data_IF_660101005053
#
_entry.id   IF_660101005053
#
_cell.length_a   1.000
_cell.length_b   1.000
_cell.length_c   1.000
_cell.angle_alpha   90.00
_cell.angle_beta   90.00
_cell.angle_gamma   90.00
#
_symmetry.space_group_name_H-M   'P 1'
#
loop_
_entity.id
_entity.type
_entity.pdbx_description
1 polymer ?
#
# COMPACT_ATOMS: atom_id res chain seq x y z
N UNK A 1 9.14 -24.44 -11.53
CA UNK A 1 10.08 -23.48 -11.16
C UNK A 1 9.03 -21.96 -10.93
N UNK A 2 7.99 -21.66 -11.50
CA UNK A 2 6.55 -20.82 -11.03
C UNK A 2 6.37 -20.45 -9.27
N UNK A 3 6.53 -22.22 -8.71
CA UNK A 3 5.93 -21.79 -7.51
C UNK A 3 6.98 -21.46 -6.82
N UNK A 4 7.95 -22.01 -6.57
CA UNK A 4 9.43 -20.77 -5.76
C UNK A 4 9.11 -19.22 -5.67
N UNK A 5 8.94 -18.30 -6.77
CA UNK A 5 8.84 -17.33 -6.88
C UNK A 5 7.89 -16.39 -5.76
N UNK A 6 6.83 -17.42 -5.72
CA UNK A 6 5.34 -16.68 -4.96
C UNK A 6 5.71 -17.22 -3.82
N UNK A 7 6.48 -17.75 -3.25
CA UNK A 7 6.46 -18.03 -2.09
C UNK A 7 7.71 -17.17 -1.22
N UNK A 8 8.36 -16.88 -1.86
CA UNK A 8 9.39 -15.85 -1.28
C UNK A 8 9.38 -14.42 -1.36
N UNK A 9 8.14 -14.03 -1.72
CA UNK A 9 7.47 -12.43 -1.64
C UNK A 9 7.31 -12.77 -0.06
N UNK A 10 6.28 -13.60 0.19
CA UNK A 10 5.45 -13.84 1.16
C UNK A 10 6.22 -13.98 2.38
N UNK A 11 7.43 -14.23 2.77
CA UNK A 11 8.81 -14.47 3.57
C UNK A 11 9.41 -13.04 4.05
N UNK A 12 9.26 -12.23 2.88
CA UNK A 12 9.92 -10.96 2.89
C UNK A 12 9.23 -9.96 4.11
N UNK A 13 10.37 -9.50 5.37
CA UNK A 13 9.97 -9.02 6.60
C UNK A 13 8.84 -7.77 6.24
N UNK A 14 9.59 -7.29 5.61
CA UNK A 14 8.87 -5.59 4.48
C UNK A 14 7.27 -6.25 4.42
N UNK A 15 7.20 -7.35 3.22
CA UNK A 15 5.50 -7.83 3.00
C UNK A 15 4.56 -8.10 4.14
N UNK A 16 5.76 -8.72 5.24
CA UNK A 16 4.57 -9.44 6.36
C UNK A 16 4.28 -7.51 7.28
N UNK A 17 5.27 -6.98 7.73
CA UNK A 17 5.26 -5.81 8.27
C UNK A 17 3.92 -4.73 7.72
N UNK A 18 3.90 -4.65 6.07
CA UNK A 18 2.98 -3.52 5.15
C UNK A 18 1.60 -4.29 5.43
N UNK A 19 1.36 -6.21 5.20
CA UNK A 19 0.21 -6.17 4.61
C UNK A 19 -0.31 -7.04 5.81
N UNK A 20 0.54 -7.77 6.94
CA UNK A 20 -0.28 -8.50 7.92
C UNK A 20 -1.19 -7.57 8.83
N UNK A 21 -2.56 -7.77 8.63
CA UNK A 21 -3.34 -7.33 10.14
C UNK A 21 -2.89 -7.80 11.01
N UNK A 22 -1.97 -8.77 11.50
CA UNK A 22 -1.39 -8.23 13.25
C UNK A 22 -0.78 -7.63 13.51
N UNK A 23 0.35 -6.88 12.65
CA UNK A 23 1.57 -5.80 12.98
C UNK A 23 0.61 -4.53 12.39
N UNK A 24 -0.63 -4.54 12.43
CA UNK A 24 -1.19 -2.80 12.54
C UNK A 24 -1.13 -2.33 13.60
N UNK A 25 -1.04 -2.50 14.89
CA UNK A 25 -0.85 -1.88 16.17
C UNK A 25 0.65 -1.19 15.92
N UNK A 26 1.90 -2.13 15.54
CA UNK A 26 3.34 -1.91 15.28
C UNK A 26 3.65 -0.29 14.58
N UNK A 27 2.72 -0.34 13.42
CA UNK A 27 3.00 0.40 12.35
C UNK A 27 1.77 1.45 12.84
N UNK A 28 1.01 1.50 13.33
CA UNK A 28 0.75 2.82 14.31
C UNK A 28 1.48 3.38 14.91
N UNK A 29 1.94 2.29 16.05
CA UNK A 29 3.37 3.02 16.86
C UNK A 29 4.07 3.55 16.12
N UNK A 30 4.62 2.87 15.39
CA UNK A 30 5.70 3.65 14.72
C UNK A 30 5.68 4.89 14.32
N UNK A 31 4.51 5.08 13.37
CA UNK A 31 4.43 6.21 12.58
C UNK A 31 3.97 7.44 13.85
N UNK A 32 3.46 7.17 15.80
CA UNK A 32 3.05 8.27 16.28
C UNK A 32 4.36 8.48 17.24
N UNK A 33 5.90 7.16 17.19
CA UNK A 33 6.75 7.64 17.67
C UNK A 33 7.53 8.62 16.59
N UNK A 34 7.51 8.40 15.15
CA UNK A 34 8.45 9.06 14.72
C UNK A 34 7.41 10.37 14.60
N UNK A 35 6.66 10.91 14.63
CA UNK A 35 5.28 12.14 14.79
C UNK A 35 5.94 12.79 16.05
N UNK A 36 5.89 12.02 17.30
CA UNK A 36 6.14 12.51 18.23
C UNK A 36 8.11 13.31 18.43
N UNK A 37 8.53 12.46 17.58
CA UNK A 37 10.07 12.78 17.82
C UNK A 37 10.00 13.99 16.85
N UNK A 38 9.16 14.55 15.51
CA UNK A 38 9.57 15.29 15.04
C UNK A 38 8.84 16.59 15.71
N UNK A 39 7.47 16.51 16.46
CA UNK A 39 7.00 17.31 17.27
C UNK A 39 7.93 17.62 18.25
N UNK A 40 8.34 17.02 19.10
CA UNK A 40 9.20 17.19 19.85
C UNK A 40 10.57 17.96 19.52
N UNK A 41 11.58 17.84 18.62
CA UNK A 41 12.19 18.55 17.84
C UNK A 41 12.04 20.05 17.66
N UNK A 42 11.15 19.94 17.04
CA UNK A 42 10.27 21.33 16.35
C UNK A 42 10.36 22.04 17.22
N UNK A 43 9.15 21.99 18.36
CA UNK A 43 8.92 22.76 19.94
C UNK A 43 10.39 22.94 20.64
N UNK A 44 11.09 21.82 20.88
CA UNK A 44 12.49 22.05 21.08
C UNK A 44 13.39 23.06 20.71
N UNK A 45 13.51 23.26 19.25
CA UNK A 45 14.35 24.19 18.38
C UNK A 45 13.54 25.93 18.70
N UNK A 46 12.38 25.99 18.69
CA UNK A 46 11.75 27.24 18.62
C UNK A 46 11.85 27.64 19.96
N UNK A 47 11.90 26.92 21.12
CA UNK A 47 11.60 27.61 22.34
C UNK A 47 12.98 26.90 23.06
N UNK A 48 14.29 26.88 22.29
CA UNK A 48 15.27 26.66 23.41
C UNK A 48 15.36 27.50 24.25
N UNK A 49 16.05 28.65 23.78
CA UNK A 49 16.04 29.68 24.37
C UNK A 49 15.01 30.65 25.56
N UNK A 50 14.06 29.96 25.66
CA UNK A 50 12.77 30.01 26.63
C UNK A 50 12.41 28.88 27.54
N UNK A 51 13.35 27.97 27.06
CA UNK A 51 13.18 26.50 27.86
C UNK A 51 12.82 26.83 29.71
N UNK A 52 14.11 27.20 30.01
CA UNK A 52 14.07 27.36 31.97
C UNK A 52 12.59 28.24 32.45
N UNK A 53 12.10 29.11 31.39
CA UNK A 53 10.84 29.86 31.47
C UNK A 53 9.61 29.40 31.29
N UNK A 54 9.37 28.62 30.43
CA UNK A 54 8.14 27.82 30.11
C UNK A 54 8.07 26.30 30.75
N UNK A 55 8.90 25.92 31.19
CA UNK A 55 9.30 24.31 31.98
C UNK A 55 8.57 23.51 31.44
N UNK A 56 7.31 23.40 31.96
CA UNK A 56 6.07 22.03 31.49
C UNK A 56 5.33 22.08 30.49
N UNK A 57 5.15 24.00 30.34
CA UNK A 57 4.12 24.65 29.01
C UNK A 57 4.77 23.59 27.96
N UNK A 58 6.08 23.29 27.58
CA UNK A 58 6.91 22.72 26.50
C UNK A 58 6.04 22.03 25.94
N UNK A 59 6.01 20.56 26.98
CA UNK A 59 5.57 19.37 26.66
C UNK A 59 3.98 19.26 26.45
N UNK A 60 2.79 20.77 26.63
CA UNK A 60 1.91 20.86 26.42
C UNK A 60 1.70 21.51 24.71
N UNK A 61 2.69 22.36 24.44
CA UNK A 61 3.09 22.51 22.78
C UNK A 61 3.70 21.74 22.08
N UNK A 62 4.23 20.55 22.51
CA UNK A 62 4.75 19.34 21.67
C UNK A 62 3.34 18.28 21.63
N UNK A 63 2.46 18.62 22.81
CA UNK A 63 1.22 17.43 22.37
C UNK A 63 0.35 18.18 21.06
N UNK A 64 0.18 19.74 21.36
CA UNK A 64 -0.44 20.22 20.57
C UNK A 64 0.16 20.15 18.96
N UNK A 65 1.46 20.46 18.88
CA UNK A 65 1.77 20.06 17.28
C UNK A 65 1.84 18.42 16.85
N UNK A 66 2.36 17.57 18.07
CA UNK A 66 1.60 15.86 17.51
C UNK A 66 0.18 15.77 17.44
N UNK A 67 -0.76 16.54 17.82
CA UNK A 67 -2.09 16.52 17.54
C UNK A 67 -2.82 17.10 16.20
N UNK A 68 -1.93 18.71 15.91
CA UNK A 68 -1.80 18.86 14.42
C UNK A 68 -1.52 18.34 13.39
N UNK A 69 -0.37 17.20 13.58
CA UNK A 69 0.15 16.39 12.67
C UNK A 69 -0.66 15.28 12.42
N UNK A 70 -0.96 14.47 13.45
CA UNK A 70 -2.00 13.04 13.28
C UNK A 70 -3.13 13.81 12.70
N UNK A 71 -3.62 14.93 13.07
CA UNK A 71 -5.09 15.24 12.71
C UNK A 71 -4.91 15.55 10.84
N UNK A 72 -3.50 15.97 10.44
CA UNK A 72 -3.46 16.00 9.20
C UNK A 72 -3.51 14.77 8.48
N UNK A 73 -2.66 14.16 8.99
CA UNK A 73 -2.63 12.11 8.50
C UNK A 73 -3.21 11.45 8.56
N UNK A 74 -4.30 11.78 9.29
CA UNK A 74 -5.39 10.96 9.49
C UNK A 74 -6.36 11.44 8.53
N UNK A 75 -6.79 12.49 8.28
CA UNK A 75 -7.53 13.57 7.10
C UNK A 75 -6.99 13.23 5.49
N UNK A 76 -5.73 13.18 5.45
CA UNK A 76 -4.86 12.24 4.30
C UNK A 76 -5.32 11.42 4.29
N UNK A 77 -5.04 10.22 5.02
CA UNK A 77 -5.58 9.06 4.66
C UNK A 77 -6.27 8.48 4.74
N UNK A 78 -7.34 8.50 5.79
CA UNK A 78 -8.94 8.25 5.11
C UNK A 78 -9.72 8.79 4.76
N UNK A 79 -9.88 10.36 4.27
CA UNK A 79 -10.38 11.29 3.66
C UNK A 79 -9.95 11.27 2.05
N UNK A 80 -8.92 11.88 2.06
CA UNK A 80 -8.36 12.73 0.71
C UNK A 80 -7.83 11.19 0.09
N UNK A 81 -7.06 10.38 0.47
CA UNK A 81 -6.53 9.25 -0.23
C UNK A 81 -7.55 8.34 -1.22
N UNK A 82 -8.66 7.92 -0.24
CA UNK A 82 -9.95 6.68 -1.14
C UNK A 82 -10.53 7.38 -1.82
N UNK A 83 -10.82 9.03 -1.49
CA UNK A 83 -12.42 9.94 -2.49
C UNK A 83 -11.41 10.42 -3.69
N UNK A 84 -9.83 11.06 -3.44
CA UNK A 84 -9.34 11.74 -4.49
C UNK A 84 -8.33 10.59 -5.70
N UNK A 85 -7.62 10.59 -4.95
CA UNK A 85 -6.38 9.45 -5.01
C UNK A 85 -7.01 8.17 -5.88
N UNK A 86 -7.08 7.41 -5.22
CA UNK A 86 -7.92 6.41 -5.83
C UNK A 86 -8.68 6.77 -7.06
N UNK A 87 -9.54 7.64 -7.22
CA UNK A 87 -10.54 8.39 -8.11
C UNK A 87 -9.66 8.98 -9.50
N UNK A 88 -8.00 8.80 -8.93
CA UNK A 88 -7.49 9.93 -10.63
C UNK A 88 -7.83 11.41 -10.34
N UNK A 89 -8.37 12.06 -9.37
CA UNK A 89 -8.51 13.43 -9.54
C UNK A 89 -7.42 14.01 -8.96
N UNK A 90 -6.10 13.63 -9.08
CA UNK A 90 -4.99 14.15 -8.57
C UNK A 90 -4.68 15.83 -8.46
N UNK A 91 -5.50 16.85 -9.19
CA UNK A 91 -5.53 17.78 -9.33
C UNK A 91 -6.14 18.25 -7.93
N UNK A 92 -7.13 17.84 -7.78
CA UNK A 92 -7.91 17.86 -6.48
C UNK A 92 -7.41 17.34 -5.10
N UNK A 93 -6.48 16.11 -5.72
CA UNK A 93 -6.34 15.85 -4.37
C UNK A 93 -4.87 16.83 -3.71
N UNK A 94 -3.77 16.99 -4.55
CA UNK A 94 -3.05 17.58 -4.61
C UNK A 94 -3.31 19.64 -3.87
N UNK A 95 -4.30 19.90 -4.19
CA UNK A 95 -4.39 20.91 -3.74
C UNK A 95 -5.47 21.23 -2.24
N UNK A 96 -6.21 20.04 -2.19
CA UNK A 96 -6.80 19.77 -0.94
C UNK A 96 -5.74 19.57 0.38
N UNK A 97 -4.64 18.84 0.11
CA UNK A 97 -3.49 18.74 0.99
C UNK A 97 -2.71 20.10 1.21
N UNK A 98 -2.61 20.45 -0.20
CA UNK A 98 -1.54 21.84 0.49
C UNK A 98 -2.32 22.75 1.13
N UNK A 99 -3.98 22.86 1.12
CA UNK A 99 -5.13 23.46 1.92
C UNK A 99 -4.55 23.42 3.29
N UNK A 100 -4.77 21.36 3.52
CA UNK A 100 -4.67 20.82 4.69
C UNK A 100 -2.92 21.51 5.66
N UNK A 101 -2.17 21.16 4.74
CA UNK A 101 -0.94 21.97 5.12
C UNK A 101 -0.64 22.83 5.42
N UNK A 102 -1.25 24.00 4.91
CA UNK A 102 -1.36 25.45 5.43
C UNK A 102 -2.24 25.94 6.71
N UNK A 103 -3.18 25.49 6.89
CA UNK A 103 -4.11 24.99 7.79
C UNK A 103 -3.46 25.01 9.12
N UNK A 104 -2.30 23.62 9.07
CA UNK A 104 -1.34 22.89 9.93
C UNK A 104 -0.61 24.34 10.48
N UNK A 105 0.56 24.78 9.45
CA UNK A 105 1.25 25.53 9.84
C UNK A 105 0.47 27.23 10.56
N UNK A 106 -0.68 27.25 9.86
CA UNK A 106 -1.63 28.44 10.66
C UNK A 106 -1.83 28.50 12.32
N UNK A 107 -1.76 26.54 12.14
CA UNK A 107 -2.38 26.98 13.73
C UNK A 107 -1.23 26.61 14.91
N UNK A 108 0.12 26.27 14.26
CA UNK A 108 1.32 26.29 14.73
C UNK A 108 2.18 27.87 14.82
N UNK A 109 1.12 28.77 13.90
CA UNK A 109 1.69 30.42 14.08
C UNK A 109 0.98 30.92 15.54
N UNK A 110 -0.48 30.27 15.26
CA UNK A 110 -1.23 30.75 16.34
C UNK A 110 -0.90 30.29 17.71
N UNK A 111 -0.19 29.24 17.53
CA UNK A 111 0.48 28.60 19.18
C UNK A 111 1.42 29.50 19.32
N UNK A 112 2.32 29.78 18.47
CA UNK A 112 3.63 30.49 19.28
C UNK A 112 2.79 32.26 19.12
N UNK A 113 1.83 32.75 18.57
CA UNK A 113 1.45 33.78 18.80
C UNK A 113 0.55 33.98 20.42
N UNK A 114 0.11 32.93 20.77
CA UNK A 114 -0.62 32.71 22.20
C UNK A 114 0.47 32.53 22.85
N UNK A 115 1.80 31.65 23.02
CA UNK A 115 2.63 31.70 23.87
C UNK A 115 3.18 33.02 24.08
N UNK A 116 3.36 33.49 22.69
CA UNK A 116 4.25 35.06 23.24
C UNK A 116 3.31 36.05 23.45
N UNK A 117 1.69 35.67 23.55
CA UNK A 117 0.74 36.63 24.16
C UNK A 117 0.85 36.42 26.17
N UNK A 118 0.94 35.19 25.98
CA UNK A 118 1.01 34.64 27.62
C UNK A 118 2.05 34.86 28.55
N UNK A 119 3.36 35.23 27.73
CA UNK A 119 4.46 35.91 28.59
C UNK A 119 5.12 36.79 27.89
N UNK A 120 4.51 38.14 27.95
CA UNK A 120 5.48 39.24 27.01
C UNK A 120 6.47 39.66 27.94
N UNK A 121 6.86 39.47 29.14
CA UNK A 121 7.39 39.60 29.92
C UNK A 121 9.15 38.96 29.33
N UNK A 122 9.46 37.99 29.08
CA UNK A 122 10.33 37.42 28.58
C UNK A 122 10.89 37.25 27.03
N UNK A 123 9.71 37.52 26.18
CA UNK A 123 10.14 37.56 25.13
C UNK A 123 10.48 39.35 24.43
N UNK A 124 11.96 39.34 24.06
CA UNK A 124 11.98 40.10 23.09
C UNK A 124 11.52 39.61 21.42
N UNK A 125 9.98 40.74 21.18
CA UNK A 125 9.81 39.49 20.04
C UNK A 125 10.90 39.74 18.87
N UNK A 126 11.17 39.16 18.48
CA UNK A 126 11.48 38.95 17.01
C UNK A 126 10.60 39.18 16.41
N UNK A 127 11.02 39.98 15.25
CA UNK A 127 10.03 40.49 13.50
C UNK A 127 9.58 38.67 13.30
N UNK A 128 8.12 38.49 12.68
CA UNK A 128 8.14 37.71 12.40
C UNK A 128 8.66 37.33 11.21
N UNK A 129 9.36 38.38 10.14
CA UNK A 129 9.82 38.20 9.49
C UNK A 129 11.49 38.17 9.33
N UNK A 130 11.66 37.83 10.79
CA UNK A 130 13.26 37.51 10.82
C UNK A 130 14.03 36.04 10.38
N UNK A 131 15.19 36.31 9.53
CA UNK A 131 15.36 34.85 8.59
C UNK A 131 15.82 33.66 9.52
N UNK A 132 15.50 33.89 10.94
CA UNK A 132 15.88 32.48 11.26
C UNK A 132 13.97 31.82 11.47
N UNK A 133 13.23 32.92 11.91
CA UNK A 133 11.79 31.98 11.82
C UNK A 133 11.60 31.83 10.57
N UNK A 134 11.77 32.50 9.60
CA UNK A 134 11.15 31.84 8.37
C UNK A 134 11.69 30.77 8.07
N UNK A 135 13.35 30.67 8.43
CA UNK A 135 14.10 29.48 7.86
C UNK A 135 12.99 28.29 8.66
N UNK A 136 12.61 28.61 9.90
CA UNK A 136 12.14 27.52 10.98
C UNK A 136 10.46 26.99 10.25
N UNK A 137 9.53 28.01 9.91
CA UNK A 137 8.93 27.51 9.06
C UNK A 137 8.90 26.82 8.01
N UNK A 138 10.03 27.35 6.89
CA UNK A 138 10.16 26.06 5.81
C UNK A 138 10.50 24.16 5.85
N UNK A 139 11.59 24.82 7.51
CA UNK A 139 12.31 23.01 7.89
C UNK A 139 10.73 22.40 8.17
N UNK A 140 10.16 23.20 8.99
CA UNK A 140 8.95 22.31 9.46
C UNK A 140 7.58 21.90 8.29
N UNK A 141 7.58 22.54 7.50
CA UNK A 141 6.92 22.51 6.07
C UNK A 141 7.33 21.53 5.25
N UNK A 142 8.92 21.58 5.15
CA UNK A 142 9.43 20.49 4.32
C UNK A 142 9.32 18.84 4.92
N UNK A 143 9.56 19.23 6.15
CA UNK A 143 9.58 18.23 6.75
C UNK A 143 8.04 17.07 7.17
N UNK A 144 7.05 17.79 7.36
CA UNK A 144 5.67 17.16 7.45
C UNK A 144 5.15 17.25 5.94
N UNK A 145 5.61 17.96 4.70
CA UNK A 145 5.72 17.56 3.77
C UNK A 145 6.00 15.91 3.31
N UNK A 146 7.74 15.70 3.76
CA UNK A 146 7.92 14.62 3.74
C UNK A 146 7.12 13.41 4.57
N UNK A 147 6.79 13.46 5.43
CA UNK A 147 5.86 12.70 6.12
C UNK A 147 4.70 12.18 5.27
N UNK A 148 4.34 13.21 4.70
CA UNK A 148 2.59 12.84 4.13
C UNK A 148 3.04 12.01 3.15
N UNK A 149 4.11 12.50 2.23
CA UNK A 149 4.41 11.54 1.07
C UNK A 149 5.23 9.98 1.71
N UNK A 150 5.55 10.21 2.88
CA UNK A 150 5.89 8.54 3.43
C UNK A 150 4.78 8.43 3.93
N UNK A 151 3.64 8.23 4.46
CA UNK A 151 2.46 7.91 4.82
C UNK A 151 1.92 7.08 3.53
N UNK A 152 2.01 8.22 2.50
CA UNK A 152 0.97 8.10 1.48
C UNK A 152 1.23 6.83 0.78
N UNK A 153 2.78 6.89 0.62
CA UNK A 153 3.53 5.66 -0.05
C UNK A 153 3.23 4.61 0.68
N UNK A 154 3.27 4.43 2.10
CA UNK A 154 3.16 3.17 2.34
C UNK A 154 1.93 2.63 2.12
N UNK A 155 0.78 3.68 2.12
CA UNK A 155 -0.59 3.06 2.02
C UNK A 155 -0.54 2.54 0.54
N UNK A 156 -0.28 3.22 -0.44
CA UNK A 156 -0.03 3.17 -2.07
C UNK A 156 0.28 1.60 -2.40
N UNK A 157 1.65 1.67 -1.69
CA UNK A 157 2.21 -0.01 -1.45
C UNK A 157 1.73 -0.86 -1.04
N UNK A 158 0.78 -0.81 -0.07
CA UNK A 158 0.03 -2.08 0.63
C UNK A 158 -1.04 -2.07 -0.57
N UNK A 159 -1.95 -1.14 -1.23
CA UNK A 159 -2.76 -1.33 -2.06
C UNK A 159 -2.09 -2.08 -3.23
N UNK A 160 -1.40 -1.31 -3.77
CA UNK A 160 -0.11 -1.74 -4.83
C UNK A 160 0.19 -3.53 -4.75
N UNK A 161 0.41 -3.58 -3.48
CA UNK A 161 0.66 -5.61 -3.01
C UNK A 161 -0.56 -6.20 -3.74
N UNK A 162 -1.57 -5.97 -3.16
CA UNK A 162 -2.58 -6.33 -3.12
C UNK A 162 -3.48 -6.76 -4.25
N UNK A 163 -3.56 -5.70 -5.16
CA UNK A 163 -4.12 -5.65 -6.44
C UNK A 163 -3.36 -6.61 -7.60
N UNK A 164 -1.70 -6.31 -7.06
CA UNK A 164 -0.71 -7.40 -7.82
C UNK A 164 -1.09 -8.75 -7.31
N UNK A 165 -1.49 -9.53 -6.55
CA UNK A 165 -1.67 -10.71 -5.93
C UNK A 165 -3.56 -11.14 -6.28
N UNK A 166 -4.35 -10.11 -6.20
CA UNK A 166 -5.31 -10.35 -6.87
C UNK A 166 -5.28 -10.99 -8.31
N UNK A 167 -4.67 -10.38 -9.22
CA UNK A 167 -4.19 -10.22 -10.69
C UNK A 167 -3.65 -11.79 -10.66
N UNK A 168 -2.52 -11.72 -10.11
CA UNK A 168 -1.91 -12.97 -10.10
C UNK A 168 -2.73 -14.37 -9.86
N UNK A 169 -3.35 -14.15 -8.83
CA UNK A 169 -4.31 -15.52 -8.71
C UNK A 169 -5.90 -15.42 -9.57
N UNK A 170 -6.00 -14.11 -10.32
CA UNK A 170 -6.82 -14.01 -11.35
C UNK A 170 -6.30 -14.79 -12.56
N UNK A 171 -5.25 -14.78 -13.18
CA UNK A 171 -4.34 -15.59 -13.93
C UNK A 171 -4.47 -17.17 -13.95
N UNK A 172 -4.20 -17.60 -12.37
CA UNK A 172 -3.43 -18.74 -12.06
C UNK A 172 -5.14 -19.70 -12.40
N UNK A 173 -6.51 -19.13 -11.52
CA UNK A 173 -7.65 -19.39 -12.36
C UNK A 173 -7.74 -19.40 -13.26
N UNK A 174 -7.89 -18.46 -14.21
CA UNK A 174 -8.00 -18.38 -15.94
C UNK A 174 -7.28 -19.41 -16.41
N UNK A 175 -5.89 -19.79 -16.66
CA UNK A 175 -4.60 -20.75 -16.80
C UNK A 175 -5.36 -22.03 -16.65
N UNK A 176 -5.83 -22.36 -15.12
CA UNK A 176 -6.55 -23.40 -14.98
C UNK A 176 -7.88 -24.08 -15.66
N UNK A 177 -8.73 -23.18 -15.68
CA UNK A 177 -9.55 -23.43 -16.33
C UNK A 177 -9.62 -23.48 -17.86
N UNK A 178 -8.19 -22.80 -18.15
CA UNK A 178 -8.18 -23.01 -19.75
C UNK A 178 -7.73 -24.71 -19.92
N UNK A 179 -6.26 -25.19 -19.04
CA UNK A 179 -6.41 -26.20 -19.12
C UNK A 179 -7.33 -26.89 -18.86
N UNK A 180 -8.24 -27.19 -18.16
CA UNK A 180 -9.52 -28.07 -17.92
C UNK A 180 -10.54 -27.83 -19.05
N UNK A 181 -11.04 -26.85 -19.78
CA UNK A 181 -11.53 -26.92 -21.03
C UNK A 181 -10.71 -27.47 -22.21
N UNK A 182 -9.35 -27.51 -22.28
CA UNK A 182 -8.46 -28.65 -23.15
C UNK A 182 -8.45 -29.73 -23.12
N UNK A 183 -8.70 -30.37 -21.44
CA UNK A 183 -8.87 -31.71 -21.21
C UNK A 183 -10.34 -32.01 -21.30
N UNK A 184 -11.27 -31.47 -21.64
CA UNK A 184 -12.89 -31.60 -21.81
C UNK A 184 -12.92 -31.89 -23.19
N UNK A 185 -12.28 -31.19 -24.33
CA UNK A 185 -11.88 -31.45 -25.47
C UNK A 185 -11.98 -32.88 -25.84
N UNK A 186 -10.48 -33.48 -25.47
CA UNK A 186 -10.75 -35.00 -25.39
C UNK A 186 -11.99 -35.59 -24.21
N UNK A 187 -12.12 -36.02 -24.61
CA UNK A 187 -13.43 -36.77 -24.04
C UNK A 187 -13.08 -38.06 -23.60
N UNK A 188 -12.89 -38.50 -22.38
CA UNK A 188 -12.30 -39.51 -22.16
C UNK A 188 -13.53 -40.99 -22.16
N UNK A 189 -14.31 -40.45 -22.02
CA UNK A 189 -14.77 -41.29 -22.29
C UNK A 189 -15.39 -42.26 -23.47
N UNK A 190 -15.27 -40.73 -24.40
CA UNK A 190 -14.95 -41.59 -26.04
C UNK A 190 -13.76 -42.36 -26.41
N UNK A 191 -12.89 -42.16 -25.84
CA UNK A 191 -11.56 -43.00 -25.46
C UNK A 191 -11.54 -44.08 -25.15
N UNK A 192 -12.42 -44.40 -23.71
CA UNK A 192 -12.53 -45.97 -22.80
C UNK A 192 -13.42 -46.47 -23.75
N UNK A 193 -14.36 -45.59 -24.56
CA UNK A 193 -15.48 -46.62 -25.04
C UNK A 193 -14.85 -47.23 -26.74
N UNK A 194 -13.90 -46.70 -26.92
CA UNK A 194 -13.22 -46.39 -28.77
C UNK A 194 -12.83 -47.96 -28.49
N UNK A 195 -11.78 -47.93 -27.20
CA UNK A 195 -10.87 -48.44 -26.83
C UNK A 195 -11.44 -50.19 -26.34
N UNK A 196 -12.58 -49.89 -25.37
CA UNK A 196 -13.20 -51.29 -25.27
C UNK A 196 -13.94 -52.01 -26.51
N UNK A 197 -14.43 -51.14 -27.00
CA UNK A 197 -15.16 -51.65 -28.16
C UNK A 197 -13.69 -52.58 -29.21
N UNK A 198 -12.63 -51.28 -29.46
CA UNK A 198 -11.49 -52.24 -30.55
C UNK A 198 -11.66 -53.46 -29.63
N UNK A 199 -11.18 -54.00 -28.65
CA UNK A 199 -11.18 -54.92 -27.60
C UNK A 199 -11.88 -55.91 -27.98
N UNK A 200 -12.86 -55.65 -27.91
CA UNK A 200 -14.05 -56.81 -27.82
C UNK A 200 -13.68 -57.03 -29.74
N UNK A 201 -13.92 -56.24 -30.69
CA UNK A 201 -13.49 -56.51 -31.72
C UNK A 201 -12.10 -57.38 -32.28
N UNK A 202 -11.49 -57.51 -31.51
CA UNK A 202 -10.02 -57.82 -31.44
C UNK A 202 -9.72 -59.44 -31.53
N UNK A 203 -10.95 -60.24 -31.45
CA UNK A 203 -11.25 -61.66 -30.85
C UNK A 203 -12.08 -62.57 -32.38
N UNK A 204 -12.94 -61.06 -32.89
CA UNK A 204 -14.00 -61.17 -33.72
C UNK A 204 -13.56 -60.64 -34.84
N UNK A 205 -13.02 -59.79 -35.16
CA UNK A 205 -12.84 -58.96 -36.66
C UNK A 205 -10.92 -58.32 -36.42
N UNK A 206 -9.96 -58.99 -36.47
CA UNK A 206 -8.88 -58.45 -35.71
C UNK A 206 -8.16 -57.06 -37.09
N UNK A 207 -8.32 -57.26 -38.16
CA UNK A 207 -8.57 -56.46 -39.38
C UNK A 207 -9.10 -54.71 -39.20
N UNK A 208 -10.58 -54.95 -38.14
CA UNK A 208 -11.31 -53.76 -38.40
C UNK A 208 -10.54 -53.00 -36.75
N UNK A 209 -10.40 -54.11 -35.71
CA UNK A 209 -9.73 -53.50 -34.24
C UNK A 209 -8.40 -52.54 -34.57
N UNK A 210 -7.73 -53.31 -35.47
CA UNK A 210 -6.45 -52.66 -36.38
C UNK A 210 -6.73 -51.29 -36.85
N UNK A 211 -7.58 -51.10 -37.73
CA UNK A 211 -7.62 -49.65 -38.07
C UNK A 211 -8.54 -48.74 -37.30
N UNK A 212 -9.62 -48.98 -36.44
CA UNK A 212 -9.60 -48.36 -35.47
C UNK A 212 -9.08 -47.99 -34.59
N UNK A 213 -8.11 -48.67 -33.98
CA UNK A 213 -6.98 -48.17 -32.95
C UNK A 213 -5.94 -47.28 -33.88
N UNK A 214 -5.71 -47.06 -35.54
CA UNK A 214 -4.97 -46.02 -36.43
C UNK A 214 -5.43 -45.08 -36.59
N UNK A 215 -7.32 -44.81 -36.45
CA UNK A 215 -7.98 -44.00 -36.42
C UNK A 215 -7.91 -43.41 -34.96
N UNK A 216 -8.06 -43.95 -33.94
CA UNK A 216 -8.36 -43.18 -32.82
C UNK A 216 -6.78 -42.24 -32.38
N UNK A 217 -5.80 -43.19 -32.73
CA UNK A 217 -4.07 -42.79 -32.71
C UNK A 217 -4.28 -40.77 -33.63
N UNK A 218 -4.60 -41.27 -34.74
CA UNK A 218 -4.25 -40.18 -35.77
C UNK A 218 -5.35 -39.21 -35.25
N UNK A 219 -6.73 -39.05 -34.68
CA UNK A 219 -7.37 -38.01 -34.12
C UNK A 219 -6.51 -38.08 -32.83
N UNK A 220 -6.04 -38.49 -31.81
CA UNK A 220 -5.31 -38.31 -30.76
C UNK A 220 -3.91 -37.47 -30.94
N UNK A 221 -3.43 -37.77 -31.96
CA UNK A 221 -2.37 -37.13 -32.74
C UNK A 221 -2.70 -35.44 -33.50
N UNK A 222 -3.97 -35.56 -33.68
CA UNK A 222 -4.88 -34.32 -34.45
C UNK A 222 -5.19 -33.35 -33.45
N UNK A 223 -5.17 -33.33 -31.79
CA UNK A 223 -5.96 -32.99 -30.85
C UNK A 223 -4.44 -31.97 -30.00
N UNK A 224 -2.96 -33.35 -30.37
CA UNK A 224 -2.26 -32.73 -29.58
C UNK A 224 -1.26 -31.76 -30.41
N UNK A 225 -1.78 -31.41 -31.66
CA UNK A 225 -1.24 -30.52 -32.45
C UNK A 225 -1.83 -29.12 -32.17
N UNK A 226 -2.30 -29.36 -32.36
CA UNK A 226 -3.42 -27.80 -32.16
C UNK A 226 -3.43 -27.43 -30.85
N UNK A 227 -2.76 -28.28 -29.66
CA UNK A 227 -2.71 -27.56 -27.98
C UNK A 227 -1.01 -27.22 -28.15
#
# INVERSE_FOLDING_TARGET
MAETITTDHKSTLLYRFLVSPELRWARYLVLIMVLATISFNQVFIIFLDYRDILGGWIYTFTFLYLLTYIGVIYLNLFWLFPKFLLKRRYLTYISLLSVAMMLALAIQMATEYVSYSCWPEFYERASYFSIPIVMDYISSFMLSTLCMIGGTMTVLLKEWMIDHQRVSQMEKVHVLSEVEQLKEQVSPELLFKTLHHSGELTLSEPEKASKMLMKLSQLLRLSLIHI
#
